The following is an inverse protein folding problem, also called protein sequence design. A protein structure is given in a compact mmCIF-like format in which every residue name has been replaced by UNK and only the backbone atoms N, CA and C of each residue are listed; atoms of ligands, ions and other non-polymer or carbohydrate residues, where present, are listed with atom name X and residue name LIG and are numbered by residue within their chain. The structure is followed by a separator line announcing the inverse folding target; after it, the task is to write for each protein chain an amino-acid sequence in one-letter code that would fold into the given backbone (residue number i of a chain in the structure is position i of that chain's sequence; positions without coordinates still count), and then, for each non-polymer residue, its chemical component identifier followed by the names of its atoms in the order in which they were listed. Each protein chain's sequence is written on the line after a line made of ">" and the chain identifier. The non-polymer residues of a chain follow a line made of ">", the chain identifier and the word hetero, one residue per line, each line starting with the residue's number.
data_IF_481797884666
#
_entry.id   IF_481797884666
#
_cell.length_a   1.000
_cell.length_b   1.000
_cell.length_c   1.000
_cell.angle_alpha   90.00
_cell.angle_beta   90.00
_cell.angle_gamma   90.00
#
_symmetry.space_group_name_H-M   'P 1'
#
loop_
_entity.id
_entity.type
_entity.pdbx_description
1 polymer ?
#
# COMPACT_ATOMS: atom_id res chain seq x y z
N UNK A 1 1.28 41.77 7.61
CA UNK A 1 1.24 41.10 6.55
C UNK A 1 2.16 40.16 6.23
N UNK A 2 2.15 38.65 6.73
CA UNK A 2 3.12 37.69 6.66
C UNK A 2 3.23 36.90 5.03
N UNK A 3 3.97 37.17 4.13
CA UNK A 3 4.48 36.05 2.59
C UNK A 3 4.35 35.08 2.47
N UNK A 4 3.41 34.65 2.17
CA UNK A 4 3.51 33.25 1.54
C UNK A 4 4.51 33.10 0.60
N UNK A 5 5.45 32.29 1.14
CA UNK A 5 6.44 31.93 -0.21
C UNK A 5 5.89 30.54 -0.46
N UNK A 6 4.64 30.48 -1.51
CA UNK A 6 3.93 29.27 -2.16
C UNK A 6 5.24 28.95 -3.26
N UNK A 7 6.24 28.23 -2.81
CA UNK A 7 7.27 27.26 -3.57
C UNK A 7 6.12 26.28 -4.61
N UNK A 8 6.29 27.18 -6.07
CA UNK A 8 5.61 26.58 -6.99
C UNK A 8 7.19 26.13 -7.69
N UNK A 9 7.28 24.91 -7.87
CA UNK A 9 8.04 24.59 -8.18
C UNK A 9 8.57 22.85 -7.68
N UNK A 10 7.53 21.79 -8.61
CA UNK A 10 8.56 20.75 -8.59
C UNK A 10 7.62 20.08 -9.68
N UNK A 11 7.88 19.85 -11.02
CA UNK A 11 7.63 18.78 -12.41
C UNK A 11 8.60 17.73 -11.63
N UNK A 12 7.57 16.87 -10.13
CA UNK A 12 7.60 15.72 -9.74
C UNK A 12 6.93 15.01 -10.47
N UNK A 13 7.70 14.22 -11.36
CA UNK A 13 6.76 12.74 -12.42
C UNK A 13 5.79 12.44 -11.57
N UNK A 14 4.76 12.75 -11.41
CA UNK A 14 3.25 12.82 -10.44
C UNK A 14 3.42 10.57 -9.88
N UNK A 15 4.49 9.93 -11.14
CA UNK A 15 4.48 8.67 -11.04
C UNK A 15 5.22 8.04 -9.68
N UNK A 16 6.22 8.26 -9.30
CA UNK A 16 7.14 7.98 -8.01
C UNK A 16 6.48 8.42 -6.76
N UNK A 17 6.21 7.10 -6.61
CA UNK A 17 5.93 7.11 -4.89
C UNK A 17 6.78 6.36 -3.93
N UNK A 18 7.29 6.67 -2.98
CA UNK A 18 8.28 5.81 -2.06
C UNK A 18 7.53 5.19 -1.10
N UNK A 19 7.38 4.26 -0.36
CA UNK A 19 6.87 3.71 0.82
C UNK A 19 7.92 2.64 1.38
N UNK A 20 7.49 2.84 2.50
CA UNK A 20 8.29 1.38 3.43
C UNK A 20 7.11 0.36 3.75
N UNK A 21 7.96 -0.85 3.51
CA UNK A 21 7.21 -2.17 4.22
C UNK A 21 7.40 -1.89 6.09
N UNK A 22 6.17 -2.02 6.12
CA UNK A 22 5.49 -2.04 7.76
C UNK A 22 5.52 -3.88 7.81
N UNK A 23 4.92 -3.57 9.59
CA UNK A 23 4.45 -5.62 9.21
C UNK A 23 2.76 -5.02 9.86
N UNK A 24 2.26 -6.23 9.57
CA UNK A 24 0.64 -6.34 10.07
C UNK A 24 1.06 -7.76 11.30
N UNK A 25 0.46 -7.71 12.24
CA UNK A 25 0.75 -8.51 13.50
C UNK A 25 -1.14 -9.04 13.17
N UNK A 26 -1.10 -10.21 13.40
CA UNK A 26 -1.85 -11.36 13.67
C UNK A 26 -2.12 -12.13 15.08
N UNK A 27 -3.04 -11.88 15.87
CA UNK A 27 -3.22 -12.40 17.04
C UNK A 27 -4.18 -14.02 16.70
N UNK A 28 -3.52 -15.05 17.34
CA UNK A 28 -4.02 -16.35 17.46
C UNK A 28 -4.51 -17.07 18.66
N UNK A 29 -5.61 -16.72 18.61
CA UNK A 29 -6.44 -17.30 20.16
C UNK A 29 -6.28 -18.70 20.03
N UNK A 30 -6.36 -19.34 21.59
CA UNK A 30 -6.64 -20.47 21.31
C UNK A 30 -8.13 -21.23 21.37
N UNK A 31 -8.32 -21.90 20.68
CA UNK A 31 -9.75 -21.77 19.90
C UNK A 31 -10.56 -22.56 21.04
N UNK A 32 -10.21 -23.54 22.19
CA UNK A 32 -10.96 -23.62 23.52
C UNK A 32 -11.12 -22.96 24.82
N UNK A 33 -10.30 -21.86 24.35
CA UNK A 33 -10.41 -20.80 25.74
C UNK A 33 -10.56 -19.07 25.20
N UNK A 34 -10.60 -19.05 24.07
CA UNK A 34 -10.58 -17.74 23.58
C UNK A 34 -9.29 -16.78 23.35
N UNK A 35 -8.05 -17.19 24.54
CA UNK A 35 -7.35 -16.64 25.10
C UNK A 35 -6.13 -16.42 24.20
N UNK A 36 -5.55 -15.59 23.98
CA UNK A 36 -4.66 -14.95 22.79
C UNK A 36 -3.26 -15.53 23.29
N UNK A 37 -2.82 -16.85 22.67
CA UNK A 37 -1.65 -17.66 22.72
C UNK A 37 -0.44 -16.77 22.35
N UNK A 38 -0.11 -16.43 21.11
CA UNK A 38 0.63 -15.50 20.42
C UNK A 38 0.44 -14.84 19.24
N UNK A 39 1.31 -13.77 18.95
CA UNK A 39 1.15 -12.71 17.95
C UNK A 39 1.86 -13.34 16.86
N UNK A 40 1.53 -13.45 15.44
CA UNK A 40 2.76 -13.17 14.67
C UNK A 40 2.77 -12.36 13.56
N UNK A 41 3.96 -11.84 12.97
CA UNK A 41 4.15 -10.62 12.32
C UNK A 41 4.24 -10.88 10.74
N UNK A 42 4.08 -10.49 9.97
CA UNK A 42 3.87 -10.46 8.70
C UNK A 42 4.03 -9.02 7.97
N UNK A 43 5.21 -9.22 6.77
CA UNK A 43 5.39 -7.46 6.37
C UNK A 43 4.30 -7.18 5.40
N UNK A 44 4.04 -5.88 5.55
CA UNK A 44 3.17 -5.01 4.84
C UNK A 44 3.57 -3.86 3.83
N UNK A 45 2.50 -3.88 3.03
CA UNK A 45 2.75 -2.77 1.83
C UNK A 45 0.94 -2.05 1.98
N UNK A 46 1.27 -0.75 2.28
CA UNK A 46 -0.20 -0.31 2.16
C UNK A 46 0.16 0.98 0.79
N UNK A 47 -0.68 0.51 0.25
CA UNK A 47 -1.28 1.61 -1.37
C UNK A 47 -2.43 1.80 -0.74
N UNK A 48 -2.49 3.46 -0.69
CA UNK A 48 -4.05 4.37 -0.54
C UNK A 48 -3.48 5.54 -0.70
N UNK A 49 -4.86 6.26 -1.27
CA UNK A 49 -4.95 7.63 -2.04
C UNK A 49 -5.32 7.57 -3.38
N UNK A 50 -6.00 8.81 -3.37
CA UNK A 50 -6.58 8.87 -5.12
C UNK A 50 -5.63 8.75 -6.25
N UNK A 51 -4.27 9.02 -6.28
CA UNK A 51 -3.28 8.71 -6.83
C UNK A 51 -3.40 7.36 -7.37
N UNK A 52 -3.96 5.93 -6.92
CA UNK A 52 -5.01 4.79 -7.89
C UNK A 52 -6.00 5.37 -8.82
N UNK A 53 -6.83 5.62 -8.27
CA UNK A 53 -7.63 6.23 -9.33
C UNK A 53 -7.00 6.73 -10.54
N UNK A 54 -6.27 7.79 -10.39
CA UNK A 54 -4.81 8.19 -11.47
C UNK A 54 -4.22 7.58 -12.22
N UNK A 55 -4.02 6.77 -11.72
CA UNK A 55 -3.28 5.65 -12.20
C UNK A 55 -4.02 4.42 -12.78
N UNK A 56 -5.14 4.35 -12.83
CA UNK A 56 -6.44 3.22 -13.47
C UNK A 56 -6.13 2.57 -12.66
N UNK A 57 -6.30 2.34 -11.36
CA UNK A 57 -7.11 1.39 -10.50
C UNK A 57 -8.11 2.22 -9.80
N UNK A 58 -8.98 1.62 -10.42
CA UNK A 58 -10.58 2.48 -9.98
C UNK A 58 -11.07 1.17 -8.72
N UNK A 59 -11.87 1.48 -8.26
CA UNK A 59 -12.70 0.91 -7.01
C UNK A 59 -13.26 -0.74 -7.40
N UNK A 60 -13.07 -1.90 -7.25
CA UNK A 60 -13.90 -2.89 -7.85
C UNK A 60 -13.41 -3.57 -8.95
N UNK A 61 -12.20 -2.90 -9.69
CA UNK A 61 -11.08 -3.83 -10.32
C UNK A 61 -10.35 -5.09 -10.08
N UNK A 62 -10.60 -5.69 -10.69
CA UNK A 62 -9.52 -6.92 -10.63
C UNK A 62 -8.32 -6.73 -11.01
N UNK A 63 -7.27 -6.79 -9.88
CA UNK A 63 -5.81 -6.78 -9.92
C UNK A 63 -5.02 -7.88 -9.99
N UNK A 64 -3.89 -7.98 -11.11
CA UNK A 64 -2.88 -9.21 -10.59
C UNK A 64 -1.67 -8.73 -10.12
N UNK A 65 -1.21 -9.40 -9.24
CA UNK A 65 0.32 -9.15 -8.54
C UNK A 65 1.03 -10.28 -9.03
N UNK A 66 2.43 -9.35 -10.03
CA UNK A 66 3.81 -10.40 -10.52
C UNK A 66 4.63 -10.17 -9.48
N UNK A 67 5.15 -11.41 -9.39
CA UNK A 67 5.92 -11.22 -7.99
C UNK A 67 7.74 -11.97 -8.50
N UNK A 68 8.55 -11.00 -8.59
CA UNK A 68 10.10 -11.18 -8.68
C UNK A 68 10.49 -10.65 -7.74
N UNK A 69 12.18 -11.19 -7.69
CA UNK A 69 12.87 -10.86 -6.67
C UNK A 69 13.42 -9.50 -6.56
N UNK A 70 12.81 -8.40 -5.48
CA UNK A 70 13.51 -7.53 -4.78
C UNK A 70 12.05 -6.68 -6.00
N UNK A 71 11.10 -7.30 -6.71
CA UNK A 71 10.50 -6.22 -7.66
C UNK A 71 8.74 -7.03 -7.44
N UNK A 72 7.65 -5.79 -7.06
CA UNK A 72 6.04 -6.34 -7.43
C UNK A 72 5.77 -5.57 -8.31
N UNK A 73 5.21 -5.72 -9.21
CA UNK A 73 4.41 -5.60 -10.40
C UNK A 73 3.22 -5.53 -10.60
N UNK A 74 1.86 -4.25 -10.40
CA UNK A 74 0.84 -4.67 -9.95
C UNK A 74 0.53 -3.69 -11.53
N UNK A 75 -0.37 -4.64 -11.82
CA UNK A 75 -1.55 -4.85 -12.97
C UNK A 75 -2.88 -4.78 -13.28
N UNK A 76 -3.44 -4.21 -14.01
CA UNK A 76 -5.27 -4.13 -13.75
C UNK A 76 -5.04 -6.26 -14.23
N UNK A 77 -5.77 -7.17 -14.13
CA UNK A 77 -5.84 -8.18 -14.41
C UNK A 77 -6.75 -8.11 -15.37
N UNK A 78 -6.48 -9.30 -16.62
CA UNK A 78 -7.48 -9.30 -17.69
C UNK A 78 -8.82 -9.96 -17.92
N UNK A 79 -9.70 -10.20 -18.31
CA UNK A 79 -11.12 -10.86 -17.75
C UNK A 79 -10.88 -12.21 -18.01
#
# INVERSE_FOLDING_TARGET
>A
MANRDCNVNSGSSKAQRRYKIGYISRCHPDRSTGMTRYYSQHPSLHLKGNWLEKAGFTTGEAVKIIVQRGLLIIQLADE
#
